data_IF_728629212845
#
_entry.id   IF_728629212845
#
_cell.length_a   1.000
_cell.length_b   1.000
_cell.length_c   1.000
_cell.angle_alpha   90.00
_cell.angle_beta   90.00
_cell.angle_gamma   90.00
#
_symmetry.space_group_name_H-M   'P 1'
#
loop_
_entity.id
_entity.type
_entity.pdbx_description
1 polymer ?
#
# COMPACT_ATOMS: atom_id res chain seq x y z
N UNK A 1 -54.72 40.69 -40.91
CA UNK A 1 -54.63 39.56 -40.43
C UNK A 1 -55.65 38.58 -40.20
N UNK A 2 -55.68 37.92 -40.66
CA UNK A 2 -57.04 36.27 -40.42
C UNK A 2 -56.41 35.84 -39.43
N UNK A 3 -57.89 36.03 -38.49
CA UNK A 3 -57.88 34.90 -37.00
C UNK A 3 -58.54 33.66 -37.10
N UNK A 4 -58.05 32.35 -37.44
CA UNK A 4 -57.83 31.30 -37.23
C UNK A 4 -58.97 31.01 -36.26
N UNK A 5 -59.95 30.74 -36.60
CA UNK A 5 -61.21 29.70 -35.81
C UNK A 5 -60.92 28.52 -35.94
N UNK A 6 -59.84 28.24 -34.44
CA UNK A 6 -59.61 26.54 -34.16
C UNK A 6 -60.93 26.14 -33.49
N UNK A 7 -61.40 24.79 -34.43
CA UNK A 7 -62.38 24.20 -34.11
C UNK A 7 -62.57 23.71 -32.76
N UNK A 8 -62.76 24.15 -31.82
CA UNK A 8 -62.79 23.27 -30.37
C UNK A 8 -63.89 22.73 -30.08
N UNK A 9 -64.65 22.73 -30.97
CA UNK A 9 -66.23 21.84 -30.42
C UNK A 9 -66.70 20.19 -30.55
N UNK A 10 -65.45 19.65 -31.88
CA UNK A 10 -65.15 18.82 -32.10
C UNK A 10 -64.55 17.48 -31.26
N UNK A 11 -63.34 18.31 -30.28
CA UNK A 11 -62.36 17.36 -29.25
C UNK A 11 -63.16 17.33 -28.10
N UNK A 12 -64.29 17.39 -27.50
CA UNK A 12 -65.39 17.44 -26.80
C UNK A 12 -65.91 15.96 -26.55
N UNK A 13 -66.33 15.83 -27.56
CA UNK A 13 -66.90 14.53 -28.03
C UNK A 13 -66.36 13.02 -27.95
N UNK A 14 -65.08 13.29 -28.54
CA UNK A 14 -63.94 12.42 -28.73
C UNK A 14 -63.87 11.45 -27.34
N UNK A 15 -63.96 12.11 -26.21
CA UNK A 15 -63.32 11.69 -24.79
C UNK A 15 -64.79 11.01 -24.07
N UNK A 16 -65.86 11.75 -24.61
CA UNK A 16 -66.97 10.62 -24.27
C UNK A 16 -67.40 9.58 -24.56
N UNK A 17 -66.79 9.26 -25.76
CA UNK A 17 -66.94 8.12 -26.63
C UNK A 17 -66.57 6.74 -26.25
N UNK A 18 -66.64 5.79 -26.30
CA UNK A 18 -66.16 4.24 -25.60
C UNK A 18 -64.41 4.55 -26.36
N UNK A 19 -64.46 4.66 -27.13
CA UNK A 19 -62.94 5.14 -28.02
C UNK A 19 -61.76 6.13 -27.63
N UNK A 20 -63.01 7.07 -27.05
CA UNK A 20 -61.68 7.73 -25.98
C UNK A 20 -61.52 7.57 -24.78
N UNK A 21 -62.73 6.94 -24.38
CA UNK A 21 -62.25 6.25 -22.76
C UNK A 21 -61.27 5.26 -23.32
N UNK A 22 -61.10 4.34 -24.23
CA UNK A 22 -60.49 3.05 -24.18
C UNK A 22 -58.78 3.74 -25.08
N UNK A 23 -58.77 5.08 -25.89
CA UNK A 23 -57.65 5.29 -25.91
C UNK A 23 -56.86 6.07 -24.74
N UNK A 24 -58.16 6.80 -23.61
CA UNK A 24 -56.93 7.35 -22.56
C UNK A 24 -56.47 5.69 -21.70
N UNK A 25 -57.66 4.44 -21.44
CA UNK A 25 -56.76 3.80 -20.82
C UNK A 25 -55.68 3.41 -21.26
N UNK A 26 -55.76 3.11 -22.51
CA UNK A 26 -54.27 2.37 -23.37
C UNK A 26 -53.02 3.50 -22.87
N UNK A 27 -53.31 4.44 -23.29
CA UNK A 27 -52.49 5.71 -22.80
C UNK A 27 -52.25 5.67 -21.40
N UNK A 28 -52.48 5.59 -20.61
CA UNK A 28 -52.22 5.31 -19.21
C UNK A 28 -51.56 4.16 -19.04
N UNK A 29 -52.23 3.09 -19.43
CA UNK A 29 -51.03 1.76 -19.20
C UNK A 29 -49.80 2.27 -19.90
N UNK A 30 -49.61 2.81 -21.01
CA UNK A 30 -48.28 2.92 -21.52
C UNK A 30 -47.51 3.66 -20.77
N UNK A 31 -48.26 4.50 -20.07
CA UNK A 31 -47.08 5.36 -19.12
C UNK A 31 -46.88 4.75 -17.96
N UNK A 32 -47.77 4.22 -17.20
CA UNK A 32 -47.34 3.18 -16.12
C UNK A 32 -46.79 2.72 -16.44
N UNK A 33 -46.64 1.45 -17.50
CA UNK A 33 -45.05 0.40 -18.00
C UNK A 33 -44.01 1.34 -18.10
N UNK A 34 -44.18 2.45 -18.58
CA UNK A 34 -42.95 3.38 -18.77
C UNK A 34 -42.25 3.39 -18.02
N UNK A 35 -42.70 3.77 -16.97
CA UNK A 35 -42.55 3.94 -15.51
C UNK A 35 -41.77 2.74 -14.75
N UNK A 36 -42.60 2.03 -14.84
CA UNK A 36 -42.40 0.46 -13.91
C UNK A 36 -40.92 0.29 -14.94
N UNK A 37 -40.87 -0.06 -15.94
CA UNK A 37 -39.92 -0.49 -17.03
C UNK A 37 -38.74 0.42 -16.64
N UNK A 38 -39.29 1.62 -16.94
CA UNK A 38 -37.97 2.62 -16.26
C UNK A 38 -37.29 2.79 -14.65
N UNK A 39 -37.87 2.61 -14.19
CA UNK A 39 -37.67 2.00 -12.61
C UNK A 39 -36.78 0.82 -12.44
N UNK A 40 -37.27 -0.21 -12.57
CA UNK A 40 -36.79 -1.28 -13.02
C UNK A 40 -35.21 -1.42 -13.66
N UNK A 41 -35.08 -1.10 -14.90
CA UNK A 41 -34.01 -0.52 -15.91
C UNK A 41 -33.00 0.13 -14.96
N UNK A 42 -33.49 1.17 -14.24
CA UNK A 42 -32.70 2.43 -13.44
C UNK A 42 -31.98 1.29 -12.28
N UNK A 43 -32.56 0.61 -11.14
CA UNK A 43 -32.23 -0.67 -10.54
C UNK A 43 -31.41 -1.62 -10.84
N UNK A 44 -31.88 -2.26 -11.91
CA UNK A 44 -31.02 -3.29 -12.32
C UNK A 44 -29.58 -2.39 -12.99
N UNK A 45 -29.75 -1.51 -13.87
CA UNK A 45 -28.49 -0.56 -13.90
C UNK A 45 -27.40 -0.19 -12.81
N UNK A 46 -27.98 0.24 -12.10
CA UNK A 46 -27.49 0.87 -10.76
C UNK A 46 -26.65 -0.70 -9.94
N UNK A 47 -27.65 -1.69 -9.82
CA UNK A 47 -26.85 -3.14 -9.55
C UNK A 47 -25.90 -3.33 -10.38
N UNK A 48 -26.23 -3.25 -11.49
CA UNK A 48 -24.68 -3.95 -12.61
C UNK A 48 -23.67 -3.00 -12.60
N UNK A 49 -23.47 -1.29 -12.56
CA UNK A 49 -22.62 -0.47 -12.11
C UNK A 49 -21.96 -0.47 -10.93
N UNK A 50 -22.49 -1.27 -9.52
CA UNK A 50 -22.07 -1.45 -8.46
C UNK A 50 -20.84 -2.72 -8.83
N UNK A 51 -21.11 -4.08 -9.26
CA UNK A 51 -20.84 -5.07 -9.36
C UNK A 51 -19.99 -4.64 -10.18
N UNK A 52 -19.79 -3.91 -11.65
CA UNK A 52 -18.30 -3.38 -12.38
C UNK A 52 -17.43 -2.71 -11.58
N UNK A 53 -17.81 -1.97 -10.36
CA UNK A 53 -17.02 -0.50 -9.69
C UNK A 53 -15.96 -2.40 -8.83
N UNK A 54 -17.12 -2.68 -8.14
CA UNK A 54 -16.46 -3.82 -6.90
C UNK A 54 -15.75 -4.54 -7.92
N UNK A 55 -15.78 -5.47 -9.03
CA UNK A 55 -14.64 -5.95 -9.83
C UNK A 55 -13.33 -5.31 -10.06
N UNK A 56 -13.55 -3.68 -10.68
CA UNK A 56 -12.44 -3.20 -10.92
C UNK A 56 -11.42 -2.57 -9.68
N UNK A 57 -12.45 -2.64 -8.80
CA UNK A 57 -11.17 -2.42 -7.33
C UNK A 57 -10.32 -3.77 -6.81
N UNK A 58 -11.08 -4.84 -6.95
CA UNK A 58 -10.27 -6.14 -6.79
C UNK A 58 -9.62 -6.57 -7.49
N UNK A 59 -9.17 -6.28 -8.59
CA UNK A 59 -8.45 -6.02 -10.19
C UNK A 59 -7.14 -4.79 -9.54
N UNK A 60 -7.23 -3.47 -9.48
CA UNK A 60 -6.93 -2.50 -8.95
C UNK A 60 -5.86 -3.22 -7.78
N UNK A 61 -6.72 -3.45 -6.83
CA UNK A 61 -5.73 -4.43 -5.38
C UNK A 61 -4.97 -5.22 -5.40
N UNK A 62 -5.21 -6.36 -6.89
CA UNK A 62 -4.44 -7.62 -7.04
C UNK A 62 -3.24 -6.39 -7.91
N UNK A 63 -3.28 -6.11 -8.71
CA UNK A 63 -2.01 -5.36 -9.42
C UNK A 63 -1.04 -4.27 -8.60
N UNK A 64 -2.00 -3.73 -7.80
CA UNK A 64 -1.35 -2.86 -6.79
C UNK A 64 -0.18 -4.07 -6.04
N UNK A 65 -0.99 -4.78 -5.43
CA UNK A 65 -0.22 -5.99 -4.42
C UNK A 65 0.41 -6.47 -4.93
N UNK A 66 0.92 -7.19 -5.81
CA UNK A 66 1.23 -7.59 -7.14
C UNK A 66 2.83 -6.78 -7.70
N UNK A 67 2.68 -5.69 -7.60
CA UNK A 67 3.58 -4.58 -7.82
C UNK A 67 4.09 -3.97 -6.64
N UNK A 68 3.77 -3.74 -5.47
CA UNK A 68 4.17 -3.74 -4.23
C UNK A 68 5.18 -4.82 -4.00
N UNK A 69 4.61 -6.13 -4.09
CA UNK A 69 5.44 -7.16 -3.91
C UNK A 69 6.64 -7.65 -4.50
N UNK A 70 6.80 -6.97 -5.80
CA UNK A 70 8.20 -6.95 -6.71
C UNK A 70 8.45 -5.90 -6.66
N UNK A 71 8.45 -4.91 -6.14
CA UNK A 71 8.89 -3.50 -5.98
C UNK A 71 10.12 -4.21 -4.50
N UNK A 72 9.08 -4.36 -2.98
CA UNK A 72 10.07 -5.06 -1.86
C UNK A 72 10.94 -6.18 -2.00
N UNK A 73 10.42 -7.44 -3.22
CA UNK A 73 11.82 -8.48 -3.48
C UNK A 73 12.74 -7.82 -4.08
N UNK A 74 12.64 -6.44 -5.44
CA UNK A 74 13.46 -6.22 -6.01
C UNK A 74 14.44 -5.39 -4.65
N UNK A 75 13.97 -4.34 -3.91
CA UNK A 75 14.70 -3.67 -2.43
C UNK A 75 15.19 -5.00 -1.96
N UNK A 76 15.03 -6.14 -1.66
CA UNK A 76 15.71 -7.76 -1.16
C UNK A 76 16.98 -7.70 -1.82
N UNK A 77 16.64 -7.75 -3.40
CA UNK A 77 17.36 -8.23 -4.75
C UNK A 77 18.84 -7.73 -4.44
N UNK A 78 18.22 -6.32 -4.57
CA UNK A 78 19.64 -5.08 -4.22
C UNK A 78 20.07 -5.65 -3.19
N UNK A 79 19.80 -5.69 -1.84
CA UNK A 79 20.81 -5.78 -0.54
C UNK A 79 21.49 -7.18 -0.98
N UNK A 80 21.05 -8.16 -1.60
CA UNK A 80 22.07 -9.07 -2.27
C UNK A 80 23.45 -8.98 -2.92
N UNK A 81 23.31 -7.73 -3.52
CA UNK A 81 24.24 -7.66 -4.42
C UNK A 81 25.59 -7.41 -3.45
N UNK A 82 25.27 -6.72 -2.28
CA UNK A 82 26.29 -6.79 -1.08
C UNK A 82 27.30 -7.82 -0.61
N UNK A 83 25.75 -8.91 -0.47
CA UNK A 83 26.71 -10.41 0.27
C UNK A 83 27.98 -10.88 -0.63
N UNK A 84 27.82 -10.68 -2.30
CA UNK A 84 29.15 -11.05 -3.12
C UNK A 84 29.96 -10.29 -3.18
N UNK A 85 30.57 -9.33 -2.46
CA UNK A 85 31.63 -8.29 -1.99
C UNK A 85 32.44 -8.77 -0.63
N UNK A 86 33.33 -9.36 -1.20
CA UNK A 86 34.46 -10.61 0.09
C UNK A 86 34.67 -9.17 0.89
N UNK A 87 35.12 -7.70 0.44
CA UNK A 87 35.38 -6.53 1.20
C UNK A 87 34.19 -6.57 2.25
N UNK A 88 32.77 -6.69 1.86
CA UNK A 88 32.00 -6.28 2.83
C UNK A 88 31.63 -7.76 4.40
N UNK A 89 31.92 -8.38 3.12
CA UNK A 89 31.89 -10.02 4.04
C UNK A 89 33.39 -9.92 4.92
N UNK A 90 34.31 -9.46 4.68
CA UNK A 90 35.71 -9.51 5.45
C UNK A 90 35.28 -8.34 6.96
N UNK A 91 34.80 -7.10 6.30
CA UNK A 91 34.57 -5.42 6.79
C UNK A 91 33.39 -6.06 8.05
N UNK A 92 32.19 -6.86 8.18
CA UNK A 92 31.52 -7.27 9.07
C UNK A 92 32.34 -7.62 9.97
N UNK A 93 32.93 -8.69 10.20
CA UNK A 93 34.14 -8.79 10.86
C UNK A 93 35.38 -8.29 11.72
N UNK A 94 34.90 -6.81 11.36
CA UNK A 94 35.90 -5.58 12.31
C UNK A 94 35.92 -6.26 13.97
N UNK A 95 37.05 -5.61 14.13
CA UNK A 95 36.38 -5.27 16.12
C UNK A 95 36.09 -3.87 15.97
N UNK A 96 34.87 -3.90 16.85
CA UNK A 96 34.19 -3.04 17.09
C UNK A 96 35.32 -1.72 17.82
N UNK A 97 36.55 -2.42 18.82
CA UNK A 97 37.08 -1.81 19.19
C UNK A 97 38.39 -0.75 18.69
N UNK A 98 38.21 -1.33 17.45
CA UNK A 98 39.13 -0.18 16.15
C UNK A 98 38.29 0.49 15.59
N UNK A 99 36.92 0.22 15.59
CA UNK A 99 36.16 1.41 15.28
C UNK A 99 35.99 2.36 16.26
N UNK A 100 35.82 2.33 17.77
CA UNK A 100 35.47 3.27 18.60
C UNK A 100 36.73 4.22 18.42
N UNK A 101 38.15 3.20 18.67
CA UNK A 101 39.22 3.94 18.77
C UNK A 101 39.57 4.67 17.73
N UNK A 102 38.89 4.50 16.38
CA UNK A 102 39.01 5.46 15.09
C UNK A 102 40.54 5.21 14.67
N UNK A 103 40.84 3.37 14.77
CA UNK A 103 42.20 2.77 14.02
C UNK A 103 42.33 3.07 11.99
N UNK A 104 43.08 4.37 11.41
CA UNK A 104 43.28 4.43 10.41
C UNK A 104 42.61 3.54 9.64
N UNK A 105 43.32 2.99 9.37
CA UNK A 105 43.20 1.67 8.34
C UNK A 105 41.58 1.04 8.61
N UNK A 106 40.56 0.84 9.66
CA UNK A 106 39.51 0.85 9.75
C UNK A 106 38.55 1.72 9.54
N UNK A 107 38.80 2.96 9.71
CA UNK A 107 38.29 4.07 9.50
C UNK A 107 38.25 4.17 8.14
N UNK A 108 39.41 3.75 7.58
CA UNK A 108 39.55 4.33 5.89
C UNK A 108 38.85 3.40 5.24
N UNK A 109 38.63 2.05 5.32
CA UNK A 109 37.82 0.74 5.00
C UNK A 109 36.59 1.32 5.36
N UNK A 110 36.19 1.52 6.13
CA UNK A 110 34.94 1.67 6.54
C UNK A 110 33.88 3.28 5.97
N UNK A 111 35.04 3.89 5.61
CA UNK A 111 34.65 5.33 4.81
C UNK A 111 34.16 4.90 3.37
N UNK A 112 35.22 3.88 3.03
CA UNK A 112 35.51 3.36 1.27
C UNK A 112 33.98 2.52 1.43
N UNK A 113 33.37 1.89 2.06
CA UNK A 113 32.62 0.84 1.82
C UNK A 113 30.96 1.95 2.29
N UNK A 114 30.91 2.29 3.11
CA UNK A 114 29.82 2.87 3.41
C UNK A 114 29.83 4.30 1.95
N UNK A 115 30.30 4.94 1.76
CA UNK A 115 30.45 5.87 0.18
C UNK A 115 30.01 4.48 -0.91
N UNK A 116 29.84 3.50 -0.86
CA UNK A 116 29.33 2.56 -1.57
C UNK A 116 27.78 2.44 -1.53
N UNK A 117 27.14 2.52 -0.10
CA UNK A 117 26.11 2.44 0.46
C UNK A 117 25.10 4.09 0.06
N UNK A 118 26.03 4.96 0.18
CA UNK A 118 25.49 6.29 -0.05
C UNK A 118 25.07 6.25 -1.61
N UNK A 119 24.84 5.16 -2.78
CA UNK A 119 24.85 5.17 -4.05
C UNK A 119 23.13 5.41 -4.41
N UNK A 120 22.73 4.74 -3.46
CA UNK A 120 21.25 3.99 -3.99
C UNK A 120 20.31 4.90 -2.33
N UNK A 121 20.82 5.33 -1.57
CA UNK A 121 19.61 7.02 -0.95
C UNK A 121 19.76 7.96 -1.74
N UNK A 122 20.41 8.41 -2.65
CA UNK A 122 19.94 9.39 -3.84
C UNK A 122 18.92 9.41 -4.76
N UNK A 123 18.36 8.17 -4.52
CA UNK A 123 16.26 8.06 -5.11
C UNK A 123 15.87 8.85 -4.41
N UNK A 124 15.64 9.28 -2.84
CA UNK A 124 15.20 9.88 -2.12
C UNK A 124 13.80 8.78 -1.32
N UNK A 125 13.66 7.61 -2.12
CA UNK A 125 13.06 6.64 -1.70
C UNK A 125 13.48 5.47 -0.46
N UNK A 126 14.97 5.71 -0.57
CA UNK A 126 15.70 4.97 0.44
C UNK A 126 16.38 5.84 1.51
N UNK A 127 15.99 5.90 2.75
CA UNK A 127 16.44 6.75 4.13
C UNK A 127 17.78 6.22 4.44
N UNK A 128 18.24 5.03 4.09
CA UNK A 128 19.29 4.30 4.97
C UNK A 128 19.80 3.44 3.93
N UNK A 129 21.44 2.37 3.89
CA UNK A 129 21.57 1.14 4.07
C UNK A 129 22.83 1.36 4.49
N UNK A 130 22.35 0.24 5.97
CA UNK A 130 23.49 -0.33 6.44
C UNK A 130 23.87 -1.93 6.80
N UNK A 131 24.84 -2.19 7.10
CA UNK A 131 24.94 -3.81 8.24
C UNK A 131 25.82 -3.77 9.54
N UNK A 132 25.42 -4.77 10.14
CA UNK A 132 25.07 -4.81 11.07
C UNK A 132 25.78 -6.09 11.16
N UNK A 133 26.71 -6.13 12.42
CA UNK A 133 27.16 -7.17 12.70
C UNK A 133 26.56 -8.00 13.48
N UNK A 134 27.22 -9.38 13.55
CA UNK A 134 26.89 -10.62 14.40
C UNK A 134 26.32 -10.07 16.01
N UNK A 135 26.61 -8.64 16.90
CA UNK A 135 26.46 -8.65 17.87
C UNK A 135 25.48 -7.58 17.76
N UNK A 136 24.75 -7.32 16.91
CA UNK A 136 23.04 -5.91 16.54
C UNK A 136 24.22 -4.47 16.69
N UNK A 137 25.45 -4.47 16.17
CA UNK A 137 26.18 -3.17 16.18
C UNK A 137 26.01 -2.94 14.54
N UNK A 138 25.58 -1.55 14.47
CA UNK A 138 26.09 -0.83 13.03
C UNK A 138 27.62 -0.63 12.30
N UNK A 139 27.88 -1.22 11.85
CA UNK A 139 29.63 -1.01 11.44
C UNK A 139 29.93 -0.64 10.00
N UNK A 140 28.97 -0.39 9.15
CA UNK A 140 28.56 0.17 7.89
C UNK A 140 27.41 1.15 7.57
N UNK A 141 27.25 2.48 7.34
CA UNK A 141 26.06 3.15 7.28
C UNK A 141 26.20 3.94 5.98
N UNK A 142 25.25 3.70 5.19
CA UNK A 142 25.10 5.48 4.18
C UNK A 142 24.83 6.89 4.97
N UNK A 143 24.49 6.36 5.85
CA UNK A 143 24.40 7.66 7.17
C UNK A 143 25.10 7.30 7.85
N UNK A 144 26.51 8.46 8.77
CA UNK A 144 27.23 8.05 8.99
C UNK A 144 26.73 8.62 10.28
N UNK A 145 25.34 8.97 10.90
CA UNK A 145 24.95 8.76 12.18
C UNK A 145 24.38 7.83 12.75
N UNK A 146 24.18 6.57 11.84
CA UNK A 146 23.90 5.38 12.50
C UNK A 146 25.23 4.02 13.05
N UNK A 147 26.43 5.01 12.44
CA UNK A 147 27.09 4.18 12.66
C UNK A 147 27.28 4.04 14.60
N UNK A 148 27.99 2.52 14.88
CA UNK A 148 28.27 1.99 15.90
C UNK A 148 26.50 2.15 16.72
N UNK A 149 25.42 2.09 15.93
CA UNK A 149 24.05 2.15 16.81
C UNK A 149 24.17 0.57 17.51
N UNK A 150 23.31 0.23 17.98
CA UNK A 150 22.95 -0.99 18.70
C UNK A 150 21.80 -1.20 18.18
N UNK A 151 21.19 -2.06 17.80
CA UNK A 151 19.93 -2.82 16.99
C UNK A 151 19.88 -4.05 17.50
N UNK A 152 20.38 -4.90 17.97
CA UNK A 152 20.04 -5.86 18.57
C UNK A 152 18.93 -6.44 19.16
N UNK A 153 18.12 -5.45 19.70
CA UNK A 153 16.65 -5.86 20.24
C UNK A 153 15.86 -5.51 19.20
N UNK A 154 16.15 -5.07 17.54
CA UNK A 154 15.21 -4.94 16.95
C UNK A 154 14.62 -5.69 16.10
N UNK A 155 13.26 -6.24 15.98
CA UNK A 155 12.84 -7.29 15.32
C UNK A 155 13.05 -7.59 14.00
N UNK A 156 13.85 -7.06 12.93
CA UNK A 156 14.45 -7.33 12.07
C UNK A 156 15.68 -8.14 12.14
N UNK A 157 16.58 -7.57 13.20
CA UNK A 157 17.89 -8.44 13.58
C UNK A 157 17.37 -9.38 14.18
N UNK A 158 16.74 -9.68 14.92
CA UNK A 158 16.50 -10.80 15.75
C UNK A 158 15.96 -11.99 15.03
N UNK A 159 14.58 -11.65 13.59
CA UNK A 159 14.72 -12.69 13.29
C UNK A 159 15.45 -12.97 11.66
N UNK A 160 16.51 -12.56 11.44
CA UNK A 160 17.32 -12.48 10.74
C UNK A 160 18.45 -13.37 11.20
N UNK A 161 18.22 -13.11 12.77
CA UNK A 161 19.75 -13.49 13.61
C UNK A 161 19.31 -15.37 13.97
N UNK A 162 18.01 -15.47 13.88
CA UNK A 162 17.00 -16.41 14.07
C UNK A 162 17.16 -17.42 12.68
N UNK A 163 17.07 -17.43 12.00
CA UNK A 163 17.26 -18.11 10.43
C UNK A 163 16.96 -17.38 9.22
N UNK A 164 15.87 -16.38 9.30
CA UNK A 164 15.23 -15.68 8.22
C UNK A 164 15.67 -15.29 7.46
N UNK A 165 16.05 -15.59 5.97
CA UNK A 165 16.47 -15.38 5.12
C UNK A 165 16.49 -13.80 4.93
N UNK A 166 15.27 -13.23 4.46
CA UNK A 166 15.20 -12.03 4.13
C UNK A 166 13.71 -12.00 5.69
N UNK A 167 13.96 -10.65 5.88
CA UNK A 167 13.17 -10.21 6.88
C UNK A 167 12.48 -8.61 6.49
N UNK A 168 11.31 -8.46 6.50
CA UNK A 168 10.13 -6.85 5.98
C UNK A 168 9.63 -6.61 7.57
N UNK A 169 10.49 -5.82 7.91
CA UNK A 169 9.41 -5.33 9.41
C UNK A 169 8.20 -4.70 9.58
N UNK A 170 7.55 -4.56 9.97
CA UNK A 170 6.55 -3.41 10.12
C UNK A 170 6.77 -1.82 10.12
N UNK A 171 6.20 -1.06 9.71
CA UNK A 171 6.32 0.34 10.08
C UNK A 171 7.17 0.90 11.17
N UNK A 172 8.07 1.35 11.33
CA UNK A 172 8.71 2.06 12.49
C UNK A 172 8.97 3.39 12.37
N UNK A 173 9.01 4.29 13.27
CA UNK A 173 9.48 5.66 13.09
C UNK A 173 11.21 5.64 13.25
N UNK A 174 12.04 6.12 12.16
CA UNK A 174 13.07 6.07 12.14
C UNK A 174 13.66 6.96 13.10
N UNK A 175 15.11 6.77 14.15
CA UNK A 175 15.22 7.34 14.93
C UNK A 175 16.29 8.49 14.61
N UNK A 176 16.95 8.49 13.78
CA UNK A 176 17.74 9.18 12.78
C UNK A 176 16.97 10.62 12.33
N UNK A 177 15.79 10.16 11.22
CA UNK A 177 15.25 10.82 10.84
C UNK A 177 13.92 11.39 11.27
N UNK A 178 13.17 10.90 12.01
CA UNK A 178 11.96 10.71 12.64
C UNK A 178 10.70 10.38 11.46
N UNK A 179 11.35 9.77 10.21
CA UNK A 179 10.19 9.18 8.88
C UNK A 179 9.88 7.81 9.39
N UNK A 180 8.96 8.08 9.04
CA UNK A 180 7.90 6.50 8.79
C UNK A 180 8.65 5.39 7.86
N UNK A 181 9.52 4.19 7.67
CA UNK A 181 10.61 3.43 7.22
C UNK A 181 9.97 1.90 7.45
N UNK A 182 10.41 1.22 6.21
CA UNK A 182 10.15 -0.10 6.32
C UNK A 182 11.55 -0.55 6.45
N UNK A 183 12.28 -1.49 7.04
CA UNK A 183 13.33 -2.24 7.15
C UNK A 183 13.40 -3.49 6.53
N UNK A 184 13.98 -3.55 4.95
CA UNK A 184 14.44 -5.07 4.55
C UNK A 184 15.70 -5.23 4.73
N UNK A 185 15.26 -6.16 5.56
CA UNK A 185 16.59 -7.00 6.35
C UNK A 185 17.22 -7.93 5.65
N UNK A 186 18.15 -8.22 4.95
CA UNK A 186 19.24 -9.24 4.41
C UNK A 186 20.08 -10.35 5.57
N UNK A 187 20.10 -11.60 5.91
CA UNK A 187 20.97 -12.34 6.52
C UNK A 187 22.28 -12.17 5.71
N UNK A 188 23.06 -12.09 6.56
CA UNK A 188 24.59 -12.57 5.76
C UNK A 188 25.09 -14.06 6.88
N UNK A 189 25.89 -14.67 5.85
CA UNK A 189 26.15 -15.70 6.24
C UNK A 189 27.94 -16.00 5.67
N UNK A 190 28.29 -16.42 6.36
CA UNK A 190 29.92 -16.99 5.70
C UNK A 190 29.33 -18.19 5.15
N UNK A 191 30.98 -19.18 4.50
CA UNK A 191 31.02 -20.50 3.65
C UNK A 191 31.10 -21.30 4.41
N UNK A 192 30.58 -21.37 5.65
CA UNK A 192 29.92 -22.33 6.39
C UNK A 192 28.39 -22.39 6.60
N UNK A 193 28.09 -21.34 6.45
CA UNK A 193 26.50 -21.19 6.83
C UNK A 193 26.20 -20.37 8.11
N UNK A 194 27.42 -20.28 8.63
CA UNK A 194 27.13 -19.50 10.16
C UNK A 194 26.83 -17.56 10.17
N UNK A 195 25.99 -17.29 10.90
CA UNK A 195 25.39 -15.82 10.74
C UNK A 195 26.47 -15.01 11.02
N UNK A 196 26.52 -14.19 10.05
CA UNK A 196 27.60 -12.85 10.29
C UNK A 196 27.08 -12.01 10.47
N UNK A 197 26.32 -11.78 10.61
CA UNK A 197 25.41 -9.94 10.84
C UNK A 197 24.02 -10.10 9.68
N UNK A 198 23.21 -9.12 9.39
CA UNK A 198 22.38 -8.82 8.22
C UNK A 198 22.85 -7.15 7.94
N UNK A 199 22.07 -7.20 6.41
CA UNK A 199 22.34 -5.95 5.74
C UNK A 199 21.12 -5.20 5.73
N UNK A 200 20.41 -4.24 6.13
CA UNK A 200 19.43 -3.94 6.13
C UNK A 200 19.18 -2.35 5.14
N UNK A 201 18.28 -2.44 4.76
CA UNK A 201 18.05 -0.97 3.67
C UNK A 201 16.57 -0.58 4.67
N UNK A 202 16.82 0.56 4.55
CA UNK A 202 15.71 1.57 5.04
C UNK A 202 14.76 2.30 3.75
N UNK A 203 13.59 1.44 3.28
CA UNK A 203 12.69 2.12 2.70
C UNK A 203 11.62 3.75 3.59
N UNK A 204 11.70 4.31 2.45
CA UNK A 204 10.87 5.45 3.49
C UNK A 204 9.15 4.80 3.11
N UNK A 205 8.01 4.97 4.21
CA UNK A 205 6.90 4.68 3.68
C UNK A 205 6.08 6.23 2.49
N UNK A 206 6.44 7.03 2.73
CA UNK A 206 6.15 8.32 1.55
C UNK A 206 6.69 7.68 -0.04
N UNK A 207 8.05 7.05 0.06
CA UNK A 207 8.02 6.72 -1.15
C UNK A 207 7.35 5.02 -1.82
N UNK A 208 5.85 5.52 -1.61
CA UNK A 208 4.99 4.48 -2.26
C UNK A 208 3.80 5.31 -2.84
N UNK A 209 4.26 7.25 -2.73
CA UNK A 209 3.14 7.67 -2.94
C UNK A 209 3.12 8.09 -4.29
N UNK A 210 4.25 7.66 -5.40
CA UNK A 210 4.36 7.69 -6.79
C UNK A 210 3.19 6.59 -7.25
N UNK A 211 3.62 5.29 -6.91
CA UNK A 211 3.04 4.14 -7.09
C UNK A 211 1.42 3.97 -7.31
N UNK A 212 1.07 4.53 -6.18
CA UNK A 212 -0.57 4.27 -4.64
C UNK A 212 -0.82 5.40 -5.48
N UNK A 213 -0.43 6.70 -5.56
CA UNK A 213 -1.78 8.17 -5.50
C UNK A 213 -2.14 8.19 -7.20
N UNK A 214 -1.83 7.18 -7.97
CA UNK A 214 -2.85 6.99 -9.36
C UNK A 214 -3.47 5.85 -9.24
N UNK A 215 -3.68 5.54 -8.46
CA UNK A 215 -4.93 4.79 -8.02
C UNK A 215 -5.84 4.79 -7.55
N UNK A 216 -5.75 6.36 -6.50
CA UNK A 216 -6.50 7.09 -5.93
C UNK A 216 -7.59 7.76 -7.17
N UNK A 217 -9.12 8.11 -6.66
CA UNK A 217 -9.78 8.33 -7.44
C UNK A 217 -11.06 8.94 -6.44
N UNK A 218 -11.78 10.40 -7.10
CA UNK A 218 -12.75 11.13 -5.91
C UNK A 218 -13.77 9.86 -5.65
N UNK A 219 -14.10 8.85 -5.87
CA UNK A 219 -15.00 7.76 -5.31
C UNK A 219 -14.56 7.13 -4.02
N UNK A 220 -13.09 6.43 -3.99
CA UNK A 220 -12.41 5.93 -3.41
C UNK A 220 -10.99 6.12 -3.49
N UNK A 221 -10.56 5.64 -2.15
CA UNK A 221 -9.11 5.88 -1.97
C UNK A 221 -8.60 4.62 -1.23
N UNK A 222 -6.83 4.76 -1.67
CA UNK A 222 -6.44 3.16 -1.87
C UNK A 222 -5.23 3.83 -0.50
N UNK A 223 -5.02 2.93 0.91
CA UNK A 223 -4.13 3.12 1.73
C UNK A 223 -3.34 1.60 1.78
N UNK A 224 -2.16 1.80 1.94
CA UNK A 224 -1.13 0.33 2.73
C UNK A 224 -1.35 0.76 4.29
N UNK A 225 -1.34 -0.57 4.77
CA UNK A 225 -1.01 -0.52 6.63
C UNK A 225 0.12 -2.00 6.83
N UNK A 226 0.54 -1.75 7.56
CA UNK A 226 1.39 -3.04 8.24
C UNK A 226 0.82 -3.82 9.22
N UNK A 227 1.05 -5.43 9.20
CA UNK A 227 0.25 -6.03 9.62
C UNK A 227 -0.64 -5.55 10.77
N UNK A 228 -0.54 -4.76 11.78
CA UNK A 228 -0.61 -4.36 13.01
C UNK A 228 -1.49 -3.50 12.71
N UNK A 229 -2.07 -3.11 11.09
CA UNK A 229 -3.11 -2.11 10.86
C UNK A 229 -2.35 -0.37 10.62
N UNK A 230 -1.33 -0.07 11.53
CA UNK A 230 -0.91 1.10 10.82
C UNK A 230 -0.75 1.25 9.30
N UNK A 231 -1.37 2.91 8.91
CA UNK A 231 -1.15 3.39 8.04
C UNK A 231 0.15 3.49 7.40
N UNK A 232 0.62 3.18 6.54
CA UNK A 232 2.01 3.39 5.81
C UNK A 232 1.55 4.29 4.66
N UNK A 233 0.70 4.51 3.96
CA UNK A 233 0.28 5.04 2.94
C UNK A 233 -1.05 5.63 2.96
N UNK A 234 -1.03 7.07 2.69
CA UNK A 234 -2.83 7.32 3.07
C UNK A 234 -2.62 8.66 1.57
N UNK A 235 -3.66 8.37 0.95
CA UNK A 235 -3.83 10.44 0.46
C UNK A 235 -3.60 11.72 1.51
N UNK A 236 -4.57 11.32 2.71
CA UNK A 236 -4.46 12.41 3.61
C UNK A 236 -3.09 11.87 4.79
N UNK A 237 -1.95 12.49 4.71
CA UNK A 237 -0.64 12.44 5.34
C UNK A 237 -0.71 12.57 6.51
N UNK A 238 -1.38 12.89 7.15
CA UNK A 238 -1.55 12.84 8.64
C UNK A 238 -2.11 11.88 9.74
N UNK A 239 -2.59 10.97 8.52
CA UNK A 239 -3.42 9.36 9.22
C UNK A 239 -2.01 8.66 9.29
N UNK A 240 -1.04 8.89 8.92
CA UNK A 240 0.38 7.88 8.47
C UNK A 240 0.91 7.49 10.21
N UNK A 241 0.99 6.38 10.15
CA UNK A 241 1.87 5.55 11.58
C UNK A 241 -0.03 5.59 12.34
N UNK A 242 -0.67 5.62 12.27
CA UNK A 242 -2.01 5.40 13.20
C UNK A 242 -2.65 4.36 12.58
N UNK A 243 -3.37 3.43 13.38
CA UNK A 243 -4.80 2.46 12.89
C UNK A 243 -5.39 3.55 12.02
N UNK A 244 -6.30 2.55 11.33
CA UNK A 244 -6.98 2.99 10.70
C UNK A 244 -8.45 3.96 11.58
N UNK A 245 -8.75 3.31 13.13
CA UNK A 245 -9.88 3.56 13.41
C UNK A 245 -10.96 3.39 13.19
N UNK A 246 -11.25 2.19 12.04
CA UNK A 246 -12.29 1.27 11.59
C UNK A 246 -11.74 -0.28 11.99
N UNK A 247 -12.55 -0.77 13.07
CA UNK A 247 -12.43 -1.82 13.37
C UNK A 247 -12.44 -3.25 12.85
N UNK A 248 -13.22 -3.28 12.00
CA UNK A 248 -13.30 -4.47 10.92
C UNK A 248 -12.16 -4.55 9.37
N UNK A 249 -11.26 -2.92 9.28
CA UNK A 249 -10.46 -2.99 8.76
C UNK A 249 -9.29 -3.42 9.96
N UNK A 250 -9.19 -3.02 10.87
CA UNK A 250 -8.17 -3.58 11.69
C UNK A 250 -7.89 -4.77 12.40
N UNK A 251 -8.72 -5.12 12.12
CA UNK A 251 -9.05 -6.75 12.84
C UNK A 251 -8.33 -8.01 11.34
N UNK A 252 -9.09 -7.04 10.21
CA UNK A 252 -9.13 -8.06 9.11
C UNK A 252 -7.36 -7.63 8.28
N UNK A 253 -6.79 -6.55 8.76
CA UNK A 253 -5.10 -6.47 8.31
C UNK A 253 -4.32 -8.09 8.96
N UNK A 254 -4.80 -8.21 10.01
CA UNK A 254 -4.27 -9.03 11.05
C UNK A 254 -4.39 -10.99 10.22
N UNK A 255 -5.19 -10.62 9.34
CA UNK A 255 -5.53 -12.33 8.79
C UNK A 255 -5.14 -12.58 7.71
N UNK A 256 -4.13 -13.57 7.30
CA UNK A 256 -3.48 -14.02 6.31
C UNK A 256 -4.72 -14.26 5.16
N UNK A 257 -4.60 -13.90 4.36
CA UNK A 257 -5.60 -13.98 3.09
C UNK A 257 -4.58 -13.99 1.60
N UNK A 258 -4.41 -15.09 1.11
CA UNK A 258 -3.71 -14.87 -0.11
C UNK A 258 -5.39 -14.94 -0.99
N UNK A 259 -6.34 -14.13 -0.50
CA UNK A 259 -7.49 -13.52 -1.69
C UNK A 259 -7.95 -12.92 -1.29
N UNK A 260 -8.73 -12.00 -1.89
CA UNK A 260 -9.12 -10.72 -1.78
C UNK A 260 -10.26 -11.06 -0.86
N UNK A 261 -10.29 -9.78 0.36
CA UNK A 261 -11.41 -10.07 1.08
C UNK A 261 -12.26 -8.83 0.97
N UNK A 262 -13.18 -8.49 0.56
CA UNK A 262 -14.31 -7.60 0.88
C UNK A 262 -14.92 -7.40 2.32
N UNK A 263 -14.63 -6.32 2.71
CA UNK A 263 -14.95 -5.94 4.09
C UNK A 263 -16.09 -4.56 4.32
N UNK A 264 -17.48 -5.15 5.02
CA UNK A 264 -18.27 -4.48 4.81
C UNK A 264 -18.29 -3.26 6.12
N UNK A 265 -18.29 -1.96 5.83
CA UNK A 265 -17.89 -1.37 7.30
C UNK A 265 -18.59 0.25 7.51
N UNK A 266 -19.33 0.54 8.42
CA UNK A 266 -19.94 1.76 8.67
C UNK A 266 -18.75 3.09 8.67
N UNK A 267 -19.35 3.87 8.02
CA UNK A 267 -18.14 5.18 8.68
C UNK A 267 -18.95 6.37 8.12
N UNK A 268 -18.96 7.11 9.58
CA UNK A 268 -19.72 8.74 8.94
C UNK A 268 -21.67 8.17 8.77
N UNK A 269 -21.88 7.12 9.49
CA UNK A 269 -23.14 6.57 9.37
C UNK A 269 -23.66 6.44 7.89
N UNK A 270 -22.63 5.88 6.90
CA UNK A 270 -22.54 5.51 5.77
C UNK A 270 -22.03 4.26 5.28
N UNK A 271 -22.64 3.21 4.62
CA UNK A 271 -22.02 1.97 4.54
C UNK A 271 -20.97 2.24 3.18
N UNK A 272 -20.06 1.10 3.91
CA UNK A 272 -18.82 1.55 2.73
C UNK A 272 -17.86 -0.19 2.85
N UNK A 273 -17.15 -0.07 1.71
CA UNK A 273 -16.78 -1.13 1.45
C UNK A 273 -15.29 -1.22 1.32
N UNK A 274 -14.78 -2.05 1.68
CA UNK A 274 -12.85 -2.08 1.61
C UNK A 274 -12.29 -3.36 0.62
N UNK A 275 -11.68 -3.77 -0.08
CA UNK A 275 -11.12 -4.21 -0.60
C UNK A 275 -9.61 -4.62 0.05
N UNK A 276 -9.21 -5.56 0.29
CA UNK A 276 -8.46 -6.22 1.81
C UNK A 276 -7.57 -7.27 0.77
N UNK A 277 -5.98 -6.95 0.62
CA UNK A 277 -5.68 -8.14 0.48
C UNK A 277 -4.28 -8.64 1.69
N UNK A 278 -3.87 -9.52 1.85
CA UNK A 278 -2.55 -9.56 2.82
C UNK A 278 -1.77 -11.07 2.92
N UNK A 279 -0.80 -10.87 2.20
CA UNK A 279 -0.28 -12.09 1.74
C UNK A 279 0.50 -12.80 2.94
N UNK A 280 0.74 -11.92 4.21
CA UNK A 280 2.27 -11.88 5.44
C UNK A 280 1.47 -12.52 6.32
#
# INVERSE_FOLDING_TARGET
MKKEHINRSKSKNILKSIQGKLILIVGAILIFSSIITSRFTFNAMEKKQYEQILLTLKADVTGISNTLEEKMRNEAIEVNGYIFHDDFINFIKVDIKDLKNKKPSSIETQNKLSNILTKDIKSGYIENEYIVNKDGIVVLAGDKSALLADVSNREYFINTKNGEDIYYSDVIKSNETGNYINVVAKRMNDENGNFLGTICKDVIADGYDSLLSQYNHERYEVFLTDKSGNILYSKDKNIIGNITGIDEIDKGSNEKSNEITQIDFTYNGEEKNCFNYSNT
#
